data_IF_227949388113
#
_entry.id   IF_227949388113
#
_cell.length_a   1.000
_cell.length_b   1.000
_cell.length_c   1.000
_cell.angle_alpha   90.00
_cell.angle_beta   90.00
_cell.angle_gamma   90.00
#
_symmetry.space_group_name_H-M   'P 1'
#
loop_
_entity.id
_entity.type
_entity.pdbx_description
1 polymer ?
#
# COMPACT_ATOMS: atom_id res chain seq x y z
N UNK A 1 27.28 -36.36 18.53
CA UNK A 1 25.62 -35.78 19.09
C UNK A 1 26.39 -34.92 19.72
N UNK A 2 25.88 -33.44 19.65
CA UNK A 2 26.17 -32.52 19.90
C UNK A 2 26.17 -31.38 19.29
N UNK A 3 24.74 -30.57 18.70
CA UNK A 3 24.27 -29.55 18.71
C UNK A 3 23.13 -29.21 18.92
N UNK A 4 22.25 -27.72 19.13
CA UNK A 4 23.10 -26.69 19.74
C UNK A 4 22.50 -26.16 20.68
N UNK A 5 22.69 -25.23 21.85
CA UNK A 5 22.21 -24.44 22.62
C UNK A 5 22.20 -23.45 22.33
N UNK A 6 23.42 -22.16 21.81
CA UNK A 6 23.91 -21.20 22.16
C UNK A 6 23.45 -20.48 20.89
N UNK A 7 23.10 -20.38 20.05
CA UNK A 7 22.62 -19.97 18.39
C UNK A 7 21.05 -19.35 18.83
N UNK A 8 21.00 -19.49 19.26
CA UNK A 8 19.23 -19.22 18.97
C UNK A 8 18.76 -17.87 20.01
N UNK A 9 20.06 -17.52 20.72
CA UNK A 9 19.08 -16.61 21.86
C UNK A 9 19.67 -15.10 22.02
N UNK A 10 20.15 -14.86 20.36
CA UNK A 10 20.72 -13.41 20.37
C UNK A 10 20.13 -13.10 18.74
N UNK A 11 19.31 -13.78 18.66
CA UNK A 11 18.18 -13.10 17.36
C UNK A 11 16.72 -12.58 18.13
N UNK A 12 16.82 -12.47 19.31
CA UNK A 12 15.84 -11.77 19.75
C UNK A 12 16.24 -10.22 20.86
N UNK A 13 17.21 -9.15 20.10
CA UNK A 13 17.99 -8.44 21.01
C UNK A 13 17.31 -7.13 19.99
N UNK A 14 16.50 -6.58 20.17
CA UNK A 14 16.46 -5.22 19.52
C UNK A 14 16.27 -4.16 18.55
N UNK A 15 15.29 -5.10 17.51
CA UNK A 15 14.88 -4.17 16.48
C UNK A 15 13.85 -3.45 18.15
N UNK A 16 13.82 -2.22 17.75
CA UNK A 16 13.33 -1.12 18.55
C UNK A 16 12.13 -1.21 17.72
N UNK A 17 10.72 -1.88 18.43
CA UNK A 17 9.67 -2.69 17.35
C UNK A 17 8.60 -1.79 17.88
N UNK A 18 8.51 -0.33 17.01
CA UNK A 18 7.79 0.25 16.91
C UNK A 18 5.97 0.05 17.40
N UNK A 19 6.32 -1.17 16.65
CA UNK A 19 4.82 -2.05 17.14
C UNK A 19 4.61 -2.69 18.43
N UNK A 20 5.37 -2.48 18.98
CA UNK A 20 5.38 -2.89 20.45
C UNK A 20 4.13 -2.16 21.58
N UNK A 21 4.15 -0.47 21.06
CA UNK A 21 3.44 -0.20 21.50
C UNK A 21 2.12 -0.45 21.72
N UNK A 22 1.13 -0.77 22.44
CA UNK A 22 -0.39 -1.28 22.57
C UNK A 22 -1.42 -0.39 21.50
N UNK A 23 -1.23 1.02 21.97
CA UNK A 23 -1.86 2.37 20.95
C UNK A 23 -1.58 2.46 19.49
N UNK A 24 -0.17 2.12 19.20
CA UNK A 24 0.30 1.92 18.00
C UNK A 24 -0.82 0.90 17.25
N UNK A 25 -0.26 -0.03 17.80
CA UNK A 25 -0.66 -1.56 17.29
C UNK A 25 -2.24 -1.50 16.86
N UNK A 26 -2.93 -1.20 17.75
CA UNK A 26 -4.84 -0.96 17.58
C UNK A 26 -4.76 -0.07 16.27
N UNK A 27 -4.34 1.19 16.74
CA UNK A 27 -4.83 2.13 15.58
C UNK A 27 -4.18 1.97 14.24
N UNK A 28 -2.96 0.79 14.05
CA UNK A 28 -2.99 0.57 12.89
C UNK A 28 -3.38 -0.56 11.94
N UNK A 29 -4.54 -1.23 13.28
CA UNK A 29 -5.25 -2.27 12.89
C UNK A 29 -6.53 -1.58 12.37
N UNK A 30 -7.24 -0.70 12.84
CA UNK A 30 -8.16 0.03 12.68
C UNK A 30 -7.91 0.34 11.25
N UNK A 31 -6.97 1.54 10.84
CA UNK A 31 -6.68 1.92 9.39
C UNK A 31 -6.74 0.54 8.86
N UNK A 32 -6.12 -0.49 8.74
CA UNK A 32 -6.58 -1.70 8.11
C UNK A 32 -7.31 -2.19 7.61
N UNK A 33 -8.16 -2.14 9.13
CA UNK A 33 -9.99 -2.77 8.73
C UNK A 33 -10.77 -1.90 7.55
N UNK A 34 -10.45 -0.23 7.94
CA UNK A 34 -10.87 0.15 6.92
C UNK A 34 -10.24 0.35 5.07
N UNK A 35 -9.20 -0.26 5.55
CA UNK A 35 -8.31 -0.57 3.97
C UNK A 35 -9.26 -1.57 2.91
N UNK A 36 -9.06 -2.39 4.52
CA UNK A 36 -9.27 -4.00 3.72
C UNK A 36 -10.99 -3.89 3.00
N UNK A 37 -12.11 -3.32 3.64
CA UNK A 37 -13.23 -2.87 3.35
C UNK A 37 -13.57 -1.74 2.13
N UNK A 38 -12.56 -0.93 1.71
CA UNK A 38 -12.44 -0.53 0.59
C UNK A 38 -12.24 -1.40 -0.63
N UNK A 39 -11.33 -2.36 -0.56
CA UNK A 39 -10.62 -3.51 -1.23
C UNK A 39 -12.03 -4.82 -1.28
N UNK A 40 -12.63 -5.23 -0.28
CA UNK A 40 -13.30 -6.28 -0.19
C UNK A 40 -14.85 -5.59 -0.59
N UNK A 41 -15.34 -4.85 -0.95
CA UNK A 41 -16.72 -4.01 -1.37
C UNK A 41 -17.39 -4.11 -0.46
N UNK A 42 -16.98 -4.31 0.88
CA UNK A 42 -17.80 -4.54 2.08
C UNK A 42 -18.75 -3.67 2.53
N UNK A 43 -18.42 -2.46 1.93
CA UNK A 43 -19.94 -1.54 2.23
C UNK A 43 -20.55 -1.77 0.97
N UNK A 44 -21.79 -1.94 1.42
CA UNK A 44 -23.08 -1.75 0.99
C UNK A 44 -23.15 -0.54 0.04
N UNK A 45 -22.76 -0.56 -1.42
CA UNK A 45 -23.38 0.69 -1.48
C UNK A 45 -24.75 0.65 -2.62
N UNK A 46 -25.46 0.44 -1.02
CA UNK A 46 -27.10 0.18 -1.16
C UNK A 46 -27.36 2.12 -0.37
N UNK A 47 -28.41 2.60 -1.18
CA UNK A 47 -28.72 3.81 -0.81
C UNK A 47 -28.46 5.18 -0.37
N UNK A 48 -28.01 6.00 -1.61
CA UNK A 48 -28.16 7.42 -0.91
C UNK A 48 -27.22 8.73 -0.12
N UNK A 49 -26.44 7.66 0.52
CA UNK A 49 -24.78 7.78 1.12
C UNK A 49 -23.98 7.80 0.15
N UNK A 50 -23.36 8.78 -0.02
CA UNK A 50 -21.21 8.52 -0.82
C UNK A 50 -20.26 7.56 -0.05
N UNK A 51 -20.84 6.93 -0.47
CA UNK A 51 -19.03 5.48 -0.21
C UNK A 51 -18.25 6.04 0.43
N UNK A 52 -17.32 7.41 -0.52
CA UNK A 52 -16.77 8.02 0.65
C UNK A 52 -16.92 8.74 1.91
N UNK A 53 -18.20 8.73 1.90
CA UNK A 53 -18.44 10.14 3.38
C UNK A 53 -18.24 8.91 4.53
N UNK A 54 -18.76 7.91 4.03
CA UNK A 54 -18.12 6.78 5.60
C UNK A 54 -17.19 6.27 5.56
N UNK A 55 -15.90 6.16 4.59
CA UNK A 55 -14.57 5.92 4.92
C UNK A 55 -14.25 7.08 5.34
N UNK A 56 -14.40 8.44 4.65
CA UNK A 56 -13.68 9.62 5.51
C UNK A 56 -14.42 9.92 7.26
N UNK A 57 -15.74 9.64 7.64
CA UNK A 57 -16.22 9.34 8.70
C UNK A 57 -15.47 8.42 9.58
N UNK A 58 -14.73 7.08 9.08
CA UNK A 58 -14.19 5.98 10.00
C UNK A 58 -12.66 6.73 10.18
N UNK A 59 -12.21 6.85 9.12
CA UNK A 59 -10.97 7.06 8.95
C UNK A 59 -10.59 8.71 10.28
N UNK A 60 -11.62 9.44 9.83
CA UNK A 60 -11.84 10.75 11.25
C UNK A 60 -11.78 10.58 12.70
N UNK A 61 -12.88 9.45 12.82
CA UNK A 61 -12.74 8.95 14.31
C UNK A 61 -10.98 8.40 14.39
N UNK A 62 -10.57 7.28 13.63
CA UNK A 62 -8.94 7.01 14.37
C UNK A 62 -8.17 8.31 14.19
N UNK A 63 -8.35 9.11 13.28
CA UNK A 63 -7.49 10.64 13.22
C UNK A 63 -7.56 11.01 14.52
N UNK A 64 -9.17 11.28 15.57
CA UNK A 64 -9.28 12.09 16.71
C UNK A 64 -8.35 11.23 17.49
N UNK A 65 -8.75 9.32 17.49
CA UNK A 65 -8.27 9.01 18.09
C UNK A 65 -6.69 9.33 18.51
N UNK A 66 -6.05 8.99 17.33
CA UNK A 66 -4.90 9.08 17.46
C UNK A 66 -4.16 10.20 17.81
N UNK A 67 -4.78 11.56 17.48
CA UNK A 67 -4.83 12.82 18.42
C UNK A 67 -4.41 13.04 19.44
N UNK A 68 -5.40 12.07 20.36
CA UNK A 68 -5.22 12.03 21.85
C UNK A 68 -4.13 11.11 22.44
N UNK A 69 -3.96 10.38 21.97
CA UNK A 69 -2.73 8.85 22.46
C UNK A 69 -1.27 9.78 21.83
N UNK A 70 -1.18 11.18 21.15
CA UNK A 70 0.30 11.11 20.20
C UNK A 70 0.55 12.17 20.15
N UNK A 71 1.48 12.90 20.25
CA UNK A 71 2.08 13.98 19.85
C UNK A 71 2.14 14.53 18.70
N UNK A 72 1.66 15.10 17.93
CA UNK A 72 1.82 15.67 16.74
C UNK A 72 3.04 15.53 15.47
N UNK A 73 4.42 15.75 16.37
CA UNK A 73 5.26 15.86 15.73
C UNK A 73 6.11 14.38 16.37
N UNK A 74 5.65 13.06 16.62
CA UNK A 74 6.08 11.63 17.05
C UNK A 74 6.08 11.17 15.85
N UNK A 75 6.97 10.61 15.33
CA UNK A 75 7.09 9.66 14.54
C UNK A 75 5.87 7.94 14.22
N UNK A 76 5.34 7.99 15.78
CA UNK A 76 3.79 6.95 15.79
C UNK A 76 3.06 8.33 15.30
N UNK A 77 2.72 9.05 15.57
CA UNK A 77 1.54 10.33 14.51
C UNK A 77 1.84 10.32 13.51
N UNK A 78 3.31 10.10 12.92
CA UNK A 78 2.81 11.13 11.41
C UNK A 78 3.09 9.06 11.42
N UNK A 79 3.11 8.61 11.76
CA UNK A 79 3.41 7.30 10.54
C UNK A 79 2.04 6.66 10.48
N UNK A 80 1.15 7.10 11.58
CA UNK A 80 -0.30 6.69 11.50
C UNK A 80 -1.27 7.25 10.45
N UNK A 81 -0.71 9.20 10.64
CA UNK A 81 -1.23 10.08 9.64
C UNK A 81 -0.77 9.37 7.85
N UNK A 82 0.25 9.01 7.65
CA UNK A 82 0.53 8.51 6.67
C UNK A 82 0.05 7.11 6.00
N UNK A 83 -0.76 6.20 7.12
CA UNK A 83 -1.36 4.75 6.54
C UNK A 83 -2.86 5.39 6.78
N UNK A 84 -3.54 6.63 7.31
CA UNK A 84 -4.56 7.32 6.53
C UNK A 84 -5.03 7.63 5.20
N UNK A 85 -2.93 8.47 5.09
CA UNK A 85 -3.01 9.09 3.76
C UNK A 85 -2.83 8.31 2.63
N UNK A 86 -2.90 6.52 2.84
CA UNK A 86 -2.45 6.06 2.04
C UNK A 86 -3.74 4.86 1.69
N UNK A 87 -5.10 5.24 3.03
CA UNK A 87 -6.26 4.57 2.33
C UNK A 87 -7.03 5.94 1.61
N UNK A 88 -7.29 6.76 2.44
CA UNK A 88 -7.37 8.44 1.65
C UNK A 88 -6.88 8.38 0.16
N UNK A 89 -6.18 7.96 -0.17
CA UNK A 89 -5.51 8.16 -1.69
C UNK A 89 -6.48 7.20 -2.82
N UNK A 90 -6.52 6.18 -1.88
CA UNK A 90 -7.12 4.82 -2.88
C UNK A 90 -8.83 5.10 -2.68
N UNK A 91 -9.37 5.77 -1.90
CA UNK A 91 -10.75 6.33 -1.73
C UNK A 91 -11.16 7.77 -2.55
N UNK A 92 -9.95 8.49 -3.17
CA UNK A 92 -10.07 9.83 -3.88
C UNK A 92 -10.74 9.11 -5.18
N UNK A 93 -10.14 7.25 -5.16
CA UNK A 93 -10.46 7.15 -6.74
C UNK A 93 -11.88 6.91 -6.70
N UNK A 94 -13.15 6.64 -6.17
CA UNK A 94 -14.43 6.33 -5.75
C UNK A 94 -14.93 7.89 -6.03
N UNK A 95 -14.36 9.38 -5.90
CA UNK A 95 -15.11 10.09 -6.42
C UNK A 95 -15.38 10.78 -7.70
N UNK A 96 -16.98 10.72 -7.84
CA UNK A 96 -17.19 11.34 -9.00
C UNK A 96 -17.45 12.75 -8.80
N UNK A 97 -16.85 13.15 -7.82
CA UNK A 97 -16.54 14.89 -7.94
C UNK A 97 -15.41 14.90 -7.70
N UNK A 98 -15.10 16.07 -9.21
CA UNK A 98 -13.52 16.71 -9.22
C UNK A 98 -12.97 16.78 -7.56
N UNK A 99 -13.85 18.18 -7.54
CA UNK A 99 -13.36 18.97 -6.46
C UNK A 99 -13.28 18.38 -5.19
N UNK A 100 -14.25 17.56 -4.87
CA UNK A 100 -13.99 16.59 -3.21
C UNK A 100 -12.48 15.34 -3.98
N UNK A 101 -12.72 15.17 -4.54
CA UNK A 101 -11.30 13.75 -4.88
C UNK A 101 -9.62 15.43 -4.61
N UNK A 102 -10.16 16.07 -5.28
CA UNK A 102 -8.87 17.27 -5.29
C UNK A 102 -8.43 18.01 -3.70
N UNK A 103 -9.62 18.03 -3.11
CA UNK A 103 -9.57 18.24 -1.62
C UNK A 103 -9.15 17.22 -0.72
N UNK A 104 -9.62 15.83 -1.02
CA UNK A 104 -8.80 14.79 -0.57
C UNK A 104 -7.30 14.87 -0.57
N UNK A 105 -6.67 14.80 -2.04
CA UNK A 105 -5.54 14.65 -2.38
C UNK A 105 -4.48 15.63 -2.14
N UNK A 106 -5.04 17.21 -1.77
CA UNK A 106 -4.54 17.98 -0.90
C UNK A 106 -4.29 17.68 0.32
N UNK A 107 -5.11 17.06 0.98
CA UNK A 107 -4.88 16.66 2.54
C UNK A 107 -4.02 15.50 2.59
N UNK A 108 -4.18 14.35 1.42
CA UNK A 108 -2.98 13.33 1.08
C UNK A 108 -1.22 13.71 0.97
N UNK A 109 -1.40 14.92 -0.11
CA UNK A 109 -0.05 15.76 -0.28
C UNK A 109 0.38 16.16 1.03
N UNK A 110 -0.38 17.49 1.87
CA UNK A 110 0.48 17.73 2.81
C UNK A 110 0.70 16.82 3.92
N UNK A 111 -0.06 16.03 3.85
CA UNK A 111 0.50 14.71 4.94
C UNK A 111 1.69 14.01 4.44
N UNK A 112 1.87 13.83 3.34
CA UNK A 112 3.09 13.45 2.64
C UNK A 112 4.45 14.44 2.76
N UNK A 113 4.33 15.78 2.72
CA UNK A 113 5.21 16.66 2.70
C UNK A 113 5.38 16.69 4.40
N UNK A 114 4.81 16.54 5.24
CA UNK A 114 4.61 16.85 6.38
C UNK A 114 5.87 15.68 7.17
N UNK A 115 5.71 14.14 6.47
CA UNK A 115 6.15 13.04 6.75
C UNK A 115 7.73 13.21 6.30
N UNK A 116 7.85 13.76 5.10
CA UNK A 116 8.84 14.00 4.36
C UNK A 116 9.65 14.83 4.94
N UNK A 117 9.76 15.42 6.26
CA UNK A 117 10.16 16.77 6.99
C UNK A 117 10.98 16.12 8.65
N UNK A 118 10.34 14.91 8.72
CA UNK A 118 11.04 14.00 9.87
C UNK A 118 12.41 13.87 9.32
N UNK A 119 13.33 14.63 10.36
CA UNK A 119 15.35 14.61 10.25
C UNK A 119 15.58 12.86 10.15
N UNK A 120 15.48 11.99 9.34
CA UNK A 120 16.25 10.86 9.00
C UNK A 120 16.81 10.52 10.72
N UNK A 121 16.41 10.23 12.07
CA UNK A 121 17.12 9.74 12.73
C UNK A 121 17.32 8.30 12.78
N UNK A 122 18.61 7.51 12.94
CA UNK A 122 18.29 5.60 12.25
C UNK A 122 17.48 5.99 13.73
N UNK A 123 16.74 6.00 14.38
CA UNK A 123 16.05 5.58 14.94
C UNK A 123 14.41 5.08 14.27
N UNK A 124 14.27 6.03 13.09
CA UNK A 124 12.89 5.55 12.71
C UNK A 124 12.52 4.13 11.64
N UNK A 125 11.99 3.60 12.58
CA UNK A 125 11.61 2.20 11.77
C UNK A 125 11.04 1.97 10.39
N UNK A 126 11.40 0.94 10.07
CA UNK A 126 11.04 0.80 8.54
C UNK A 126 9.77 0.66 7.76
N UNK A 127 9.20 0.14 8.25
CA UNK A 127 7.45 0.37 8.13
C UNK A 127 7.19 2.45 7.95
N UNK A 128 7.94 2.72 8.44
CA UNK A 128 7.44 4.44 8.55
C UNK A 128 8.20 4.86 6.96
N UNK A 129 9.16 4.21 6.03
CA UNK A 129 10.12 4.53 5.61
C UNK A 129 8.68 3.75 3.99
N UNK A 130 8.31 2.74 4.04
CA UNK A 130 7.96 1.99 3.92
C UNK A 130 6.66 2.67 2.85
N UNK A 131 5.76 3.12 4.81
CA UNK A 131 4.20 3.88 4.23
C UNK A 131 4.48 5.39 3.50
N UNK A 132 5.69 5.94 3.59
CA UNK A 132 6.38 6.97 2.83
C UNK A 132 6.29 7.04 1.33
N UNK A 133 7.23 5.63 1.17
CA UNK A 133 7.19 5.34 0.14
C UNK A 133 6.35 4.59 -1.17
N UNK A 134 5.04 4.24 -0.54
CA UNK A 134 4.20 3.48 -0.94
C UNK A 134 3.32 4.76 -1.24
N UNK A 135 3.15 5.75 -0.27
CA UNK A 135 2.29 7.08 -0.29
C UNK A 135 2.65 7.80 -1.89
N UNK A 136 3.86 8.09 -1.68
CA UNK A 136 4.40 8.80 -3.01
C UNK A 136 4.07 8.07 -4.35
N UNK A 137 3.74 6.48 -4.16
CA UNK A 137 3.86 6.00 -5.42
C UNK A 137 2.35 6.09 -6.06
N UNK A 138 1.55 6.45 -5.37
CA UNK A 138 0.22 6.35 -5.07
C UNK A 138 -0.18 7.42 -5.80
N UNK A 139 0.32 8.68 -5.10
CA UNK A 139 0.21 9.97 -5.57
C UNK A 139 1.02 10.35 -7.11
N UNK A 140 1.22 9.30 -7.95
CA UNK A 140 2.32 9.86 -8.96
C UNK A 140 0.99 9.74 -10.14
N UNK A 141 -0.36 9.10 -9.70
CA UNK A 141 -1.27 9.47 -10.57
C UNK A 141 -1.99 10.46 -10.30
N UNK A 142 -2.03 11.37 -8.78
CA UNK A 142 -3.00 11.67 -8.79
C UNK A 142 -2.86 13.44 -8.64
N UNK A 143 -1.09 13.25 -8.95
CA UNK A 143 -0.37 14.48 -9.47
C UNK A 143 0.88 14.33 -10.56
N UNK A 144 0.65 14.23 -11.56
CA UNK A 144 1.11 14.31 -12.62
C UNK A 144 2.15 15.16 -12.54
N UNK A 145 2.23 16.49 -12.57
CA UNK A 145 3.59 17.30 -12.80
C UNK A 145 4.69 17.11 -11.51
N UNK A 146 4.33 16.59 -10.12
CA UNK A 146 5.36 16.01 -9.16
C UNK A 146 5.62 14.39 -9.52
N UNK A 147 5.37 13.77 -10.97
CA UNK A 147 4.96 13.06 -10.66
C UNK A 147 6.55 11.70 -10.88
N UNK A 148 7.64 12.83 -11.64
CA UNK A 148 8.72 12.40 -11.35
C UNK A 148 9.50 12.16 -10.21
N UNK A 149 9.06 13.55 -8.97
CA UNK A 149 9.60 13.77 -7.49
C UNK A 149 9.22 12.50 -6.98
N UNK A 150 7.69 12.05 -6.89
CA UNK A 150 6.87 11.02 -6.22
C UNK A 150 7.61 9.79 -6.72
N UNK A 151 8.15 9.47 -8.09
CA UNK A 151 8.85 8.25 -8.61
C UNK A 151 9.89 8.16 -8.14
N UNK A 152 10.78 8.65 -7.80
CA UNK A 152 12.08 8.89 -7.25
C UNK A 152 12.15 8.94 -5.68
N UNK A 153 11.63 9.32 -4.98
CA UNK A 153 11.19 9.16 -3.64
C UNK A 153 10.85 8.19 -3.27
N UNK A 154 9.51 7.93 -3.58
CA UNK A 154 8.90 6.33 -3.58
C UNK A 154 10.56 5.38 -3.56
N UNK A 155 10.99 5.31 -4.50
CA UNK A 155 12.25 4.35 -4.72
C UNK A 155 13.24 4.40 -3.38
N UNK A 156 13.19 5.45 -3.04
CA UNK A 156 14.59 6.09 -2.44
C UNK A 156 13.87 5.73 -0.73
N UNK A 157 12.77 5.34 -0.21
CA UNK A 157 12.25 5.48 0.86
C UNK A 157 12.09 3.81 0.96
N UNK A 158 11.44 3.29 0.10
CA UNK A 158 11.45 1.94 0.11
C UNK A 158 12.70 1.32 -0.09
N UNK A 159 13.85 1.74 -0.74
CA UNK A 159 15.53 1.02 -0.49
C UNK A 159 15.71 0.91 1.11
N UNK A 160 15.08 2.57 1.55
CA UNK A 160 15.97 2.43 2.93
C UNK A 160 15.15 1.92 4.03
N UNK A 161 13.94 1.32 3.49
CA UNK A 161 13.36 0.69 4.38
C UNK A 161 13.73 -0.99 4.41
N UNK A 162 14.35 -1.07 3.14
CA UNK A 162 14.80 -2.38 2.83
C UNK A 162 15.92 -2.90 3.71
N UNK A 163 16.91 -1.52 3.39
CA UNK A 163 18.34 -1.87 4.05
C UNK A 163 18.37 -1.35 5.22
N UNK A 164 17.13 -0.98 6.43
CA UNK A 164 16.66 -1.23 7.49
C UNK A 164 16.39 -2.49 7.90
N UNK A 165 15.85 -2.67 7.56
CA UNK A 165 14.97 -4.60 7.55
C UNK A 165 14.97 -5.53 6.38
N UNK A 166 16.29 -6.43 6.04
CA UNK A 166 15.93 -7.03 4.54
C UNK A 166 14.88 -7.69 4.09
N UNK A 167 14.30 -8.29 5.57
CA UNK A 167 13.53 -9.42 5.36
C UNK A 167 12.18 -9.07 6.05
N UNK A 168 11.58 -7.62 5.47
CA UNK A 168 10.35 -6.96 5.55
C UNK A 168 9.53 -7.72 5.06
N UNK A 169 8.95 -8.74 4.94
CA UNK A 169 7.75 -8.93 4.44
C UNK A 169 6.80 -7.57 3.41
N UNK A 170 6.56 -6.67 4.26
CA UNK A 170 5.84 -5.38 3.86
C UNK A 170 5.86 -4.65 3.11
N UNK A 171 7.45 -5.00 2.60
CA UNK A 171 7.64 -3.91 1.40
C UNK A 171 7.81 -4.68 0.10
N UNK A 172 7.36 -5.93 -0.28
CA UNK A 172 7.66 -6.63 -1.29
C UNK A 172 6.47 -5.93 -2.14
N UNK A 173 4.81 -6.57 -1.67
CA UNK A 173 3.91 -5.51 -2.43
C UNK A 173 4.10 -4.36 -3.14
N UNK A 174 4.90 -3.67 -2.16
CA UNK A 174 5.15 -1.82 -2.87
C UNK A 174 6.28 -2.22 -3.95
N UNK A 175 7.16 -3.04 -3.63
CA UNK A 175 8.22 -3.26 -4.28
C UNK A 175 7.74 -3.92 -5.85
N UNK A 176 6.91 -4.87 -6.31
CA UNK A 176 6.23 -5.10 -6.73
C UNK A 176 5.31 -4.12 -7.50
N UNK A 177 4.52 -2.94 -7.08
CA UNK A 177 4.02 -2.44 -7.90
C UNK A 177 4.85 -1.20 -8.02
N UNK A 178 5.83 -0.78 -7.60
CA UNK A 178 7.27 -0.19 -7.96
C UNK A 178 7.34 -0.25 -9.75
N UNK A 179 7.84 -1.46 -9.15
CA UNK A 179 8.64 -2.32 -10.70
C UNK A 179 7.26 -2.28 -12.00
N UNK A 180 6.18 -2.29 -11.46
CA UNK A 180 5.94 -2.33 -12.45
C UNK A 180 5.24 -1.26 -13.32
N UNK A 181 5.54 -0.29 -12.48
CA UNK A 181 5.16 1.06 -13.23
C UNK A 181 6.31 0.95 -14.14
N UNK A 182 5.81 1.82 -15.59
CA UNK A 182 6.27 1.44 -16.83
C UNK A 182 6.93 0.77 -17.18
N UNK A 183 6.27 -0.65 -17.05
CA UNK A 183 6.96 -1.93 -17.84
C UNK A 183 5.81 -2.35 -19.04
N UNK A 184 6.55 -2.86 -20.10
CA UNK A 184 6.23 -3.15 -21.33
C UNK A 184 7.09 -4.50 -21.78
N UNK A 185 6.64 -4.84 -22.51
CA UNK A 185 7.10 -6.04 -22.91
C UNK A 185 8.77 -5.79 -23.84
N UNK A 186 9.01 -4.23 -23.81
CA UNK A 186 10.39 -4.39 -24.15
C UNK A 186 11.27 -4.04 -22.58
N UNK A 187 10.66 -4.47 -21.79
CA UNK A 187 11.94 -3.77 -20.16
C UNK A 187 11.79 -5.34 -19.56
N UNK A 188 12.26 -5.92 -20.00
CA UNK A 188 13.37 -7.63 -19.69
C UNK A 188 13.62 -7.29 -18.56
N UNK A 189 14.57 -6.07 -18.04
CA UNK A 189 14.60 -6.58 -16.66
C UNK A 189 13.65 -6.09 -15.34
N UNK A 190 12.38 -5.30 -15.54
CA UNK A 190 11.46 -4.56 -14.60
C UNK A 190 11.00 -5.82 -14.78
N UNK A 191 10.85 -6.45 -15.90
CA UNK A 191 9.59 -7.96 -16.00
C UNK A 191 10.35 -8.94 -14.81
N UNK A 192 11.96 -9.18 -15.05
CA UNK A 192 12.60 -10.47 -14.54
C UNK A 192 12.59 -9.63 -13.14
N UNK A 193 12.44 -9.01 -12.56
CA UNK A 193 12.26 -8.21 -11.15
C UNK A 193 10.99 -8.10 -10.77
N UNK A 194 10.34 -7.52 -10.65
CA UNK A 194 8.99 -7.83 -10.57
C UNK A 194 7.80 -9.89 -10.94
N UNK A 195 8.84 -10.22 -11.06
CA UNK A 195 8.33 -11.98 -11.26
C UNK A 195 9.31 -12.00 -10.56
N UNK A 196 10.07 -12.38 -10.16
CA UNK A 196 11.17 -12.70 -9.01
C UNK A 196 10.46 -12.18 -7.67
N UNK A 197 9.93 -10.78 -7.06
CA UNK A 197 9.55 -10.08 -6.25
C UNK A 197 7.82 -11.04 -6.19
N UNK A 198 7.28 -11.10 -7.24
CA UNK A 198 6.13 -11.99 -7.15
C UNK A 198 5.97 -13.26 -7.06
N UNK A 199 7.41 -13.90 -7.08
CA UNK A 199 7.69 -15.61 -6.88
C UNK A 199 8.20 -15.69 -5.45
N UNK A 200 8.40 -14.84 -4.70
CA UNK A 200 9.00 -14.72 -2.58
C UNK A 200 7.55 -14.18 -2.48
N UNK A 201 6.45 -13.48 -3.15
CA UNK A 201 5.55 -13.54 -2.29
C UNK A 201 4.40 -14.21 -2.18
N UNK A 202 4.30 -15.19 -3.15
CA UNK A 202 3.66 -16.60 -3.23
C UNK A 202 4.00 -17.52 -2.07
N UNK A 203 5.37 -17.39 -1.38
CA UNK A 203 6.13 -17.90 -0.05
C UNK A 203 5.46 -17.50 0.38
N UNK A 204 5.09 -15.89 1.31
CA UNK A 204 4.98 -15.49 2.02
C UNK A 204 3.62 -15.25 2.98
N UNK A 205 3.57 -15.32 4.20
CA UNK A 205 2.16 -15.82 4.77
C UNK A 205 1.33 -14.61 5.02
N UNK A 206 0.87 -13.79 3.76
CA UNK A 206 0.13 -12.77 3.22
C UNK A 206 -1.34 -12.66 3.59
N UNK A 207 -1.63 -11.77 4.50
CA UNK A 207 -3.26 -11.26 4.64
C UNK A 207 -3.93 -11.65 3.52
N UNK A 208 -5.34 -11.65 3.76
CA UNK A 208 -6.57 -11.31 2.57
C UNK A 208 -6.04 -10.35 1.56
N UNK A 209 -6.02 -9.03 2.49
CA UNK A 209 -6.01 -7.98 1.42
C UNK A 209 -4.21 -8.31 0.64
N UNK A 210 -3.47 -8.16 1.05
CA UNK A 210 -2.37 -8.47 0.53
C UNK A 210 -1.93 -9.50 -0.47
N UNK A 211 -2.02 -10.64 -0.84
CA UNK A 211 -2.80 -11.37 -1.45
C UNK A 211 -3.90 -10.51 -2.48
N UNK A 212 -4.82 -10.37 -2.38
CA UNK A 212 -5.35 -9.30 -3.35
C UNK A 212 -4.83 -8.74 -4.57
N UNK A 213 -3.87 -7.62 -3.52
CA UNK A 213 -3.44 -6.57 -4.57
C UNK A 213 -1.62 -7.41 -4.96
N UNK A 214 -1.42 -8.39 -4.44
CA UNK A 214 -0.83 -9.47 -5.04
C UNK A 214 -1.05 -9.76 -6.51
N UNK A 215 -2.40 -10.39 -7.03
CA UNK A 215 -2.95 -10.75 -7.74
C UNK A 215 -3.60 -9.62 -8.76
N UNK A 216 -3.91 -8.36 -8.11
CA UNK A 216 -4.17 -6.87 -9.09
C UNK A 216 -2.89 -6.54 -9.76
N UNK A 217 -1.83 -7.06 -8.99
CA UNK A 217 -0.25 -6.32 -9.48
C UNK A 217 -0.23 -7.45 -11.04
N UNK A 218 -0.02 -8.60 -10.15
CA UNK A 218 0.48 -9.70 -11.37
C UNK A 218 -0.67 -9.43 -12.52
N UNK A 219 -1.68 -9.34 -12.34
CA UNK A 219 -2.37 -9.33 -13.64
C UNK A 219 -2.04 -7.50 -14.68
N UNK A 220 -1.94 -6.91 -13.67
CA UNK A 220 -1.01 -5.61 -14.37
C UNK A 220 0.08 -5.75 -15.26
N UNK A 221 1.18 -6.73 -14.99
CA UNK A 221 2.51 -6.97 -14.98
C UNK A 221 2.47 -8.33 -16.64
N UNK A 222 0.54 -9.12 -16.51
CA UNK A 222 0.56 -9.56 -16.79
C UNK A 222 0.05 -9.36 -18.53
N UNK A 223 -0.66 -8.60 -18.41
CA UNK A 223 -1.59 -7.76 -19.93
C UNK A 223 -0.68 -6.70 -19.98
N UNK A 224 0.91 -5.99 -19.85
CA UNK A 224 1.61 -5.02 -20.31
C UNK A 224 2.46 -5.94 -20.79
N UNK A 225 2.63 -7.25 -20.62
CA UNK A 225 3.40 -8.37 -21.29
C UNK A 225 2.96 -8.67 -22.42
N UNK A 226 1.52 -8.55 -22.78
CA UNK A 226 0.55 -9.55 -23.65
C UNK A 226 0.31 -10.19 -23.36
N UNK A 227 -0.37 -10.72 -22.15
CA UNK A 227 -0.75 -11.97 -21.60
C UNK A 227 -1.95 -11.84 -21.04
N UNK A 228 -2.75 -11.22 -21.41
CA UNK A 228 -4.26 -10.77 -21.30
C UNK A 228 -5.15 -11.84 -20.95
N UNK A 229 -4.82 -13.10 -21.35
CA UNK A 229 -5.92 -14.07 -20.36
C UNK A 229 -5.77 -14.40 -18.89
N UNK A 230 -4.32 -14.41 -19.24
CA UNK A 230 -3.75 -15.02 -17.93
C UNK A 230 -3.71 -13.88 -16.44
N UNK A 231 -3.78 -12.59 -17.45
CA UNK A 231 -4.22 -11.37 -16.56
C UNK A 231 -5.59 -11.61 -15.85
N UNK A 232 -6.37 -11.75 -16.87
CA UNK A 232 -7.73 -12.42 -16.31
C UNK A 232 -7.87 -13.36 -15.43
N UNK A 233 -6.84 -14.04 -15.65
CA UNK A 233 -6.68 -15.39 -15.02
C UNK A 233 -6.50 -14.92 -13.35
N UNK A 234 -5.72 -14.19 -13.15
CA UNK A 234 -4.71 -13.46 -12.12
C UNK A 234 -5.77 -12.65 -11.36
N UNK A 235 -6.69 -11.90 -12.23
CA UNK A 235 -7.81 -10.88 -11.41
C UNK A 235 -9.20 -11.95 -11.29
N UNK A 236 -9.28 -13.29 -11.63
CA UNK A 236 -10.44 -14.12 -11.04
C UNK A 236 -9.45 -14.91 -9.86
N UNK A 237 -8.42 -14.76 -9.67
CA UNK A 237 -7.93 -15.69 -8.13
C UNK A 237 -8.25 -14.10 -7.18
N UNK A 238 -8.19 -12.79 -7.87
CA UNK A 238 -8.20 -12.13 -6.56
C UNK A 238 -10.15 -11.37 -5.62
N UNK A 239 -10.50 -12.25 -7.06
CA UNK A 239 -12.45 -12.02 -6.83
C UNK A 239 -12.64 -13.38 -5.86
N UNK A 240 -11.67 -14.51 -6.09
CA UNK A 240 -11.93 -15.44 -5.10
C UNK A 240 -11.87 -14.97 -3.80
N UNK A 241 -10.62 -13.97 -3.30
CA UNK A 241 -10.23 -13.32 -2.03
C UNK A 241 -11.14 -12.38 -1.24
N UNK A 242 -11.68 -11.68 -2.68
CA UNK A 242 -13.08 -10.96 -1.99
C UNK A 242 -14.03 -10.79 -3.33
N UNK A 243 -14.85 -11.46 -2.97
CA UNK A 243 -16.07 -12.12 -4.21
C UNK A 243 -16.77 -10.42 -4.57
N UNK A 244 -16.99 -9.27 -3.25
CA UNK A 244 -17.59 -8.25 -3.44
C UNK A 244 -16.85 -7.36 -3.93
N UNK A 245 -15.42 -7.30 -4.48
CA UNK A 245 -15.00 -6.09 -5.23
C UNK A 245 -15.09 -5.83 -6.26
N UNK A 246 -15.80 -4.77 -6.35
CA UNK A 246 -16.27 -3.47 -7.90
C UNK A 246 -14.59 -3.31 -9.05
N UNK A 247 -13.56 -3.47 -8.10
CA UNK A 247 -12.33 -3.29 -8.90
C UNK A 247 -11.97 -4.42 -9.70
N UNK A 248 -12.07 -5.29 -9.37
CA UNK A 248 -12.09 -6.72 -10.22
C UNK A 248 -12.78 -6.62 -11.70
N UNK A 249 -14.21 -6.72 -11.58
CA UNK A 249 -15.26 -6.55 -12.46
C UNK A 249 -14.57 -5.05 -13.30
N UNK A 250 -14.28 -4.12 -12.77
CA UNK A 250 -14.63 -3.26 -13.82
C UNK A 250 -12.68 -3.21 -14.67
N UNK A 251 -11.48 -3.79 -13.63
CA UNK A 251 -10.33 -4.18 -14.14
C UNK A 251 -10.67 -5.71 -15.48
N UNK A 252 -11.49 -6.56 -15.41
CA UNK A 252 -11.73 -7.40 -16.44
C UNK A 252 -12.41 -6.70 -17.24
N UNK A 253 -13.54 -5.60 -17.57
CA UNK A 253 -14.23 -5.29 -18.49
C UNK A 253 -12.63 -3.78 -19.62
N UNK A 254 -12.21 -2.95 -18.71
CA UNK A 254 -11.13 -2.48 -19.16
C UNK A 254 -10.38 -3.90 -19.91
N UNK A 255 -9.51 -4.59 -19.50
CA UNK A 255 -8.87 -5.48 -20.28
C UNK A 255 -9.37 -5.86 -21.50
N UNK A 256 -10.60 -5.98 -21.45
CA UNK A 256 -11.18 -6.62 -22.47
C UNK A 256 -11.06 -5.62 -23.57
N UNK A 257 -11.91 -4.69 -23.71
CA UNK A 257 -11.75 -3.03 -24.73
C UNK A 257 -10.47 -3.10 -24.81
N UNK A 258 -9.11 -4.10 -24.43
CA UNK A 258 -8.09 -3.70 -24.56
C UNK A 258 -6.83 -2.62 -24.33
N UNK A 259 -7.54 -2.10 -22.73
CA UNK A 259 -7.17 -0.92 -22.19
C UNK A 259 -6.30 -1.86 -20.86
N UNK A 260 -5.14 -0.59 -20.39
CA UNK A 260 -5.20 -1.19 -18.84
C UNK A 260 -5.65 -0.84 -18.40
N UNK A 261 -5.80 -1.47 -17.02
CA UNK A 261 -6.40 -0.97 -16.08
C UNK A 261 -5.95 -0.48 -15.18
N UNK A 262 -4.02 -0.53 -14.91
CA UNK A 262 -3.51 0.31 -14.19
C UNK A 262 -2.36 0.83 -15.00
#
# INVERSE_FOLDING_TARGET
MGKPLFKILTTLLFATNLFAKPPLQTHSKAVEAVHTRYYSGEFEYNTQDQPIKKFMQALQTIENNISLDYSKNSVEYLYLKLLIALVMCDIAHLSTSKSESELIIAKVTQTYEHGTQIQASPEVHPDYWRALGELALKLTIHDPLSAYFYTVNGKRYLDKALAIHPDNINLIIPFIIFHIKGVSNLTFNKIRITTNYLKIADQLPLNSRQNFIKEMAKSSLLVRTRKRLEGIAALKEALKIFPNSQLVPEAIEAIKQGNSFF
#
